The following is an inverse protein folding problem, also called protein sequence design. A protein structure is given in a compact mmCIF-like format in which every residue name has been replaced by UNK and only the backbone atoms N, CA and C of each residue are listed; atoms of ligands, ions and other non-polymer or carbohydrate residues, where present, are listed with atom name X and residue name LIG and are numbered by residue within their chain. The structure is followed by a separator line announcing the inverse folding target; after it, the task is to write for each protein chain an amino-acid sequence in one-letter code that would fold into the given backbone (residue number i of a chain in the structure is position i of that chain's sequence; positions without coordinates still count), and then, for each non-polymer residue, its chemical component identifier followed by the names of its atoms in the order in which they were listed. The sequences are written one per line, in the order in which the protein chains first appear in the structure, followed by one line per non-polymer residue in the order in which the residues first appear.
data_IF_075822303268
#
_entry.id   IF_075822303268
#
_cell.length_a   1.000
_cell.length_b   1.000
_cell.length_c   1.000
_cell.angle_alpha   90.00
_cell.angle_beta   90.00
_cell.angle_gamma   90.00
#
_symmetry.space_group_name_H-M   'P 1'
#
loop_
_entity.id
_entity.type
_entity.pdbx_description
1 polymer ?
#
# COMPACT_ATOMS: atom_id res chain seq x y z
N UNK A 1 10.50 -36.16 -3.14
CA UNK A 1 11.45 -35.76 -3.92
C UNK A 1 11.48 -36.01 -5.10
N UNK A 2 11.15 -35.25 -5.88
CA UNK A 2 10.85 -36.07 -7.81
C UNK A 2 12.70 -36.23 -7.69
N UNK A 3 13.31 -37.65 -8.31
CA UNK A 3 14.32 -37.62 -9.00
C UNK A 3 14.57 -37.59 -9.90
N UNK A 4 15.85 -36.62 -10.25
CA UNK A 4 16.25 -35.97 -11.81
C UNK A 4 17.14 -36.77 -12.38
N UNK A 5 16.52 -37.17 -13.70
CA UNK A 5 17.52 -38.26 -14.43
C UNK A 5 18.00 -37.42 -15.52
N UNK A 6 20.06 -37.61 -15.39
CA UNK A 6 20.53 -37.17 -16.31
C UNK A 6 20.62 -37.41 -17.32
N UNK A 7 20.90 -37.06 -18.45
CA UNK A 7 21.58 -37.93 -19.99
C UNK A 7 22.45 -38.55 -19.32
N UNK A 8 22.83 -39.41 -20.26
CA UNK A 8 24.48 -39.47 -20.55
C UNK A 8 25.47 -38.53 -20.76
N UNK A 9 25.06 -37.89 -21.08
CA UNK A 9 26.24 -36.17 -21.52
C UNK A 9 25.94 -35.24 -20.78
N UNK A 10 25.01 -35.58 -19.36
CA UNK A 10 25.07 -34.70 -18.72
C UNK A 10 23.88 -32.82 -19.49
N UNK A 11 23.87 -32.79 -20.11
CA UNK A 11 23.62 -31.80 -20.68
C UNK A 11 22.15 -31.76 -20.74
N UNK A 12 20.99 -32.41 -20.30
CA UNK A 12 19.73 -32.33 -19.94
C UNK A 12 19.43 -33.34 -18.50
N UNK A 13 18.32 -32.69 -18.06
CA UNK A 13 17.67 -33.52 -16.95
C UNK A 13 16.70 -33.39 -17.14
N UNK A 14 16.38 -34.44 -16.82
CA UNK A 14 14.50 -34.93 -17.43
C UNK A 14 13.81 -35.56 -15.43
N UNK A 15 12.62 -34.87 -15.72
CA UNK A 15 11.84 -35.35 -14.09
C UNK A 15 10.77 -36.07 -15.02
N UNK A 16 10.08 -37.14 -13.57
CA UNK A 16 8.91 -37.60 -14.11
C UNK A 16 7.78 -36.52 -14.19
N UNK A 17 6.83 -36.15 -15.03
CA UNK A 17 5.81 -35.46 -14.90
C UNK A 17 4.64 -35.93 -14.17
N UNK A 18 4.68 -35.43 -13.35
CA UNK A 18 3.17 -35.64 -12.13
C UNK A 18 1.98 -35.17 -12.86
N UNK A 19 0.95 -36.00 -12.22
CA UNK A 19 -0.37 -35.14 -12.76
C UNK A 19 -1.12 -35.50 -10.88
N UNK A 20 -1.65 -34.53 -11.09
CA UNK A 20 -2.42 -33.87 -9.07
C UNK A 20 -2.92 -32.53 -9.33
N UNK A 21 -3.47 -32.37 -7.81
CA UNK A 21 -2.87 -31.26 -7.67
C UNK A 21 -2.26 -31.05 -6.33
N UNK A 22 -1.63 -30.22 -6.35
CA UNK A 22 -1.03 -29.40 -5.07
C UNK A 22 -1.86 -29.57 -3.45
N UNK A 23 -1.02 -29.60 -2.38
CA UNK A 23 -1.70 -30.09 -1.46
C UNK A 23 -2.73 -28.92 -0.78
N UNK A 24 -1.80 -27.83 -1.07
CA UNK A 24 -2.54 -26.20 -0.78
C UNK A 24 -3.99 -26.21 -1.96
N UNK A 25 -4.01 -26.54 -2.96
CA UNK A 25 -5.04 -26.80 -3.80
C UNK A 25 -6.27 -28.02 -3.25
N UNK A 26 -5.82 -29.09 -2.53
CA UNK A 26 -6.76 -29.72 -2.14
C UNK A 26 -7.16 -29.40 -0.61
N UNK A 27 -6.84 -29.07 0.06
CA UNK A 27 -6.96 -27.88 1.22
C UNK A 27 -7.67 -26.52 1.09
N UNK A 28 -7.50 -25.89 0.15
CA UNK A 28 -8.35 -24.55 -0.16
C UNK A 28 -9.85 -25.58 -0.87
N UNK A 29 -9.77 -26.28 -1.85
CA UNK A 29 -10.92 -26.79 -2.22
C UNK A 29 -12.04 -27.30 -1.06
N UNK A 30 -11.60 -27.37 0.05
CA UNK A 30 -12.44 -28.10 1.30
C UNK A 30 -12.78 -26.90 2.48
N UNK A 31 -11.96 -25.32 1.93
CA UNK A 31 -12.93 -24.39 2.41
C UNK A 31 -14.36 -24.35 2.59
N UNK A 32 -15.19 -24.02 3.18
CA UNK A 32 -16.80 -23.46 3.18
C UNK A 32 -17.36 -22.97 4.02
N UNK A 33 -18.04 -22.29 3.57
CA UNK A 33 -18.83 -20.94 4.63
C UNK A 33 -17.78 -20.45 5.42
N UNK A 34 -16.61 -20.08 4.50
CA UNK A 34 -15.69 -19.09 4.86
C UNK A 34 -14.79 -19.47 5.90
N UNK A 35 -14.70 -20.72 6.35
CA UNK A 35 -14.26 -21.42 7.37
C UNK A 35 -12.97 -22.11 6.86
N UNK A 36 -12.04 -22.38 7.73
CA UNK A 36 -10.68 -23.06 7.08
C UNK A 36 -10.72 -24.86 7.44
N UNK A 37 -10.41 -25.42 6.94
CA UNK A 37 -10.58 -26.96 6.94
C UNK A 37 -9.53 -27.15 7.93
N UNK A 38 -9.56 -26.71 9.16
CA UNK A 38 -8.76 -26.81 10.31
C UNK A 38 -8.34 -28.17 10.68
N UNK A 39 -9.38 -29.00 10.28
CA UNK A 39 -9.03 -30.98 11.01
C UNK A 39 -7.73 -31.13 9.66
N UNK A 40 -7.98 -31.06 8.38
CA UNK A 40 -7.41 -31.12 7.17
C UNK A 40 -6.30 -31.28 7.24
N UNK A 41 -6.43 -29.65 7.57
CA UNK A 41 -4.73 -29.29 7.34
C UNK A 41 -3.83 -29.84 8.50
N UNK A 42 -4.32 -29.77 9.80
CA UNK A 42 -3.83 -30.88 10.98
C UNK A 42 -3.36 -31.67 10.27
N UNK A 43 -4.51 -32.80 9.84
CA UNK A 43 -3.86 -33.90 9.22
C UNK A 43 -2.99 -33.98 7.77
N UNK A 44 -2.72 -33.12 6.97
CA UNK A 44 -1.65 -32.75 6.37
C UNK A 44 -0.77 -32.59 6.92
N UNK A 45 -0.33 -31.17 7.92
CA UNK A 45 0.70 -31.17 8.62
C UNK A 45 1.55 -32.32 9.16
N UNK A 46 0.49 -33.49 10.06
CA UNK A 46 1.14 -34.25 10.25
C UNK A 46 1.89 -35.18 9.42
N UNK A 47 0.89 -35.17 8.26
CA UNK A 47 1.38 -36.24 7.11
C UNK A 47 2.71 -35.91 6.19
N UNK A 48 2.95 -34.99 6.28
CA UNK A 48 4.14 -33.95 5.91
C UNK A 48 5.21 -34.04 6.73
N UNK A 49 5.16 -33.71 7.91
CA UNK A 49 6.31 -33.78 9.15
C UNK A 49 5.85 -35.03 10.15
N UNK A 50 5.18 -36.03 10.12
CA UNK A 50 5.60 -37.21 10.88
C UNK A 50 6.75 -38.04 10.13
N UNK A 51 7.47 -38.17 8.92
CA UNK A 51 8.44 -38.31 8.85
C UNK A 51 9.51 -38.19 8.78
N UNK A 52 9.87 -36.72 9.26
CA UNK A 52 10.82 -36.06 9.67
C UNK A 52 11.65 -36.46 10.54
N UNK A 53 12.44 -36.89 10.32
CA UNK A 53 13.52 -37.07 11.61
C UNK A 53 13.91 -35.52 12.41
N UNK A 54 13.88 -35.92 13.87
CA UNK A 54 13.95 -34.81 14.61
C UNK A 54 15.11 -34.83 15.08
N UNK A 55 16.16 -33.84 15.57
CA UNK A 55 16.97 -33.94 16.14
C UNK A 55 16.99 -34.26 17.47
N UNK A 56 18.22 -35.21 18.11
CA UNK A 56 18.29 -35.71 20.03
C UNK A 56 18.14 -34.59 20.92
N UNK A 57 18.39 -33.19 20.23
CA UNK A 57 18.53 -32.28 21.23
C UNK A 57 17.46 -31.20 20.64
N UNK A 58 16.92 -30.46 21.50
CA UNK A 58 15.78 -29.01 21.40
C UNK A 58 16.72 -28.50 20.45
N UNK A 59 15.69 -27.22 19.84
CA UNK A 59 16.53 -26.20 18.98
C UNK A 59 17.27 -25.28 19.80
N UNK A 60 18.57 -24.97 19.49
CA UNK A 60 19.11 -24.08 19.96
C UNK A 60 20.35 -23.21 18.93
N UNK A 61 20.20 -21.80 19.28
CA UNK A 61 20.92 -20.93 18.25
C UNK A 61 22.20 -21.22 17.79
N UNK A 62 22.51 -21.27 16.35
CA UNK A 62 23.77 -21.41 16.33
C UNK A 62 24.24 -20.14 15.09
N UNK A 63 25.35 -19.76 14.81
CA UNK A 63 25.87 -18.49 14.02
C UNK A 63 25.57 -18.58 12.79
N UNK A 64 25.29 -20.13 12.09
CA UNK A 64 24.73 -19.99 10.80
C UNK A 64 23.00 -20.09 10.59
N UNK A 65 22.91 -20.47 12.01
CA UNK A 65 21.04 -19.90 11.98
C UNK A 65 21.00 -18.14 12.02
N UNK A 66 21.94 -17.87 13.13
CA UNK A 66 21.51 -16.03 13.13
C UNK A 66 22.08 -15.43 12.10
N UNK A 67 23.13 -16.20 10.99
CA UNK A 67 22.95 -15.58 9.84
C UNK A 67 21.88 -15.22 8.90
N UNK A 68 20.97 -16.36 8.88
CA UNK A 68 20.06 -16.55 8.12
C UNK A 68 18.65 -16.11 8.38
N UNK A 69 18.70 -16.34 9.66
CA UNK A 69 17.24 -15.92 10.59
C UNK A 69 17.47 -14.74 11.70
N UNK A 70 18.51 -14.51 11.82
CA UNK A 70 18.83 -13.44 13.26
C UNK A 70 18.99 -11.65 12.65
N UNK A 71 18.83 -11.71 11.47
CA UNK A 71 19.12 -10.08 11.24
C UNK A 71 17.39 -9.63 11.58
N UNK A 72 17.06 -7.97 12.44
CA UNK A 72 16.18 -7.62 12.18
C UNK A 72 16.52 -6.46 10.47
N UNK A 73 16.15 -6.30 9.36
CA UNK A 73 15.98 -5.97 8.23
C UNK A 73 15.29 -4.32 8.80
N UNK A 74 14.58 -4.38 9.49
CA UNK A 74 13.79 -2.42 10.07
C UNK A 74 15.10 -1.78 10.62
N UNK A 75 15.94 -1.97 11.14
CA UNK A 75 16.89 -1.16 11.70
C UNK A 75 18.52 -1.20 10.77
N UNK A 76 17.87 0.74 10.54
CA UNK A 76 19.43 1.10 10.45
C UNK A 76 20.49 1.14 11.41
N UNK A 77 20.17 0.63 12.44
CA UNK A 77 21.02 0.64 13.64
C UNK A 77 21.36 -0.45 14.19
N UNK A 78 22.41 -0.45 14.40
CA UNK A 78 23.66 -1.77 14.23
C UNK A 78 23.65 -2.21 15.76
N UNK A 79 23.08 -2.16 16.77
CA UNK A 79 23.12 -2.63 18.17
C UNK A 79 22.21 -3.21 19.06
N UNK A 80 20.75 -2.57 18.96
CA UNK A 80 19.95 -3.19 19.84
C UNK A 80 19.07 -4.18 19.68
N UNK A 81 18.64 -4.37 18.20
CA UNK A 81 17.19 -4.81 18.08
C UNK A 81 17.65 -6.23 17.45
N UNK A 82 18.64 -6.78 16.69
CA UNK A 82 19.44 -8.19 16.95
C UNK A 82 19.47 -8.70 17.93
N UNK A 83 19.94 -8.17 19.55
CA UNK A 83 20.28 -8.55 20.43
C UNK A 83 18.66 -9.45 20.79
N UNK A 84 17.71 -8.37 20.79
CA UNK A 84 16.49 -8.72 21.77
C UNK A 84 15.95 -10.27 20.66
N UNK A 85 16.01 -10.15 19.61
CA UNK A 85 15.54 -11.63 18.72
C UNK A 85 15.96 -12.15 18.83
N UNK A 86 17.91 -12.19 19.75
CA UNK A 86 18.87 -13.03 19.64
C UNK A 86 17.95 -13.95 20.70
N UNK A 87 17.90 -13.19 21.71
CA UNK A 87 17.73 -13.56 23.11
C UNK A 87 16.25 -14.13 23.25
N UNK A 88 14.95 -13.45 22.71
CA UNK A 88 13.64 -14.23 22.14
C UNK A 88 14.06 -15.67 21.76
N UNK A 89 15.06 -15.60 20.68
CA UNK A 89 15.09 -16.70 19.57
C UNK A 89 15.88 -18.04 20.45
N UNK A 90 16.81 -17.43 21.47
CA UNK A 90 17.44 -18.91 22.58
C UNK A 90 16.54 -18.70 23.67
N UNK A 91 15.51 -18.20 24.38
CA UNK A 91 14.33 -18.29 24.82
C UNK A 91 13.38 -20.02 24.48
N UNK A 92 13.46 -19.65 23.05
CA UNK A 92 12.76 -20.74 22.27
C UNK A 92 12.67 -22.24 22.71
N UNK A 93 11.87 -22.89 23.57
CA UNK A 93 11.63 -24.33 23.45
C UNK A 93 11.25 -25.03 22.53
N UNK A 94 11.95 -25.57 21.55
CA UNK A 94 10.82 -26.49 20.34
C UNK A 94 11.61 -27.63 19.95
N UNK A 95 11.12 -28.28 19.01
CA UNK A 95 12.22 -29.32 18.23
C UNK A 95 12.82 -28.96 17.19
N UNK A 96 13.61 -29.19 16.65
CA UNK A 96 14.21 -29.43 15.59
C UNK A 96 14.24 -30.53 14.13
N UNK A 97 14.68 -30.58 13.05
CA UNK A 97 14.12 -31.20 12.24
C UNK A 97 15.88 -31.40 11.99
N UNK A 98 16.42 -33.46 11.89
CA UNK A 98 17.82 -33.50 11.49
C UNK A 98 18.13 -32.32 9.93
N UNK A 99 17.33 -32.50 9.58
CA UNK A 99 16.95 -31.38 8.00
C UNK A 99 16.03 -31.34 7.98
N UNK A 100 15.55 -29.40 8.07
CA UNK A 100 15.13 -28.51 7.78
C UNK A 100 14.69 -27.92 6.23
N UNK A 101 13.63 -28.56 5.61
CA UNK A 101 12.94 -28.21 4.33
C UNK A 101 11.86 -26.79 4.44
N UNK A 102 12.40 -25.56 4.43
CA UNK A 102 11.01 -24.43 4.66
C UNK A 102 10.61 -24.22 3.47
N UNK A 103 10.94 -24.59 2.24
CA UNK A 103 9.89 -24.90 0.98
C UNK A 103 8.96 -26.19 0.83
N UNK A 104 9.15 -26.90 1.77
CA UNK A 104 7.86 -27.90 2.07
C UNK A 104 6.68 -27.32 1.91
N UNK A 105 6.34 -26.21 1.40
CA UNK A 105 5.07 -25.55 1.30
C UNK A 105 3.72 -26.29 0.62
N UNK A 106 2.80 -26.79 1.33
CA UNK A 106 1.81 -26.87 0.40
C UNK A 106 1.30 -27.00 -0.81
N UNK A 107 1.81 -25.61 -1.32
CA UNK A 107 1.71 -25.51 -2.54
C UNK A 107 2.76 -26.21 -3.40
N UNK A 108 4.22 -26.69 -2.76
CA UNK A 108 5.08 -27.29 -3.52
C UNK A 108 4.92 -28.77 -3.02
N UNK A 109 4.11 -29.35 -2.86
CA UNK A 109 3.86 -30.15 -2.23
C UNK A 109 2.81 -31.15 -3.23
N UNK A 110 2.84 -31.85 -4.02
CA UNK A 110 1.89 -33.18 -5.13
C UNK A 110 1.43 -33.66 -4.85
N UNK A 111 0.36 -34.06 -4.70
CA UNK A 111 -0.78 -35.33 -4.47
C UNK A 111 -0.99 -35.84 -5.97
N UNK A 112 0.42 -37.37 -6.17
CA UNK A 112 -0.07 -37.81 -7.95
C UNK A 112 -0.12 -39.28 -6.80
N UNK A 113 -1.40 -40.45 -7.41
CA UNK A 113 -1.19 -41.50 -7.47
C UNK A 113 -0.91 -42.11 -5.81
N UNK A 114 -1.74 -41.26 -4.93
CA UNK A 114 -1.72 -41.39 -3.45
C UNK A 114 -0.74 -41.11 -2.79
N UNK A 115 0.80 -40.53 -3.47
CA UNK A 115 1.81 -40.19 -2.96
C UNK A 115 2.16 -38.93 -2.94
N UNK A 116 2.55 -38.05 -1.92
CA UNK A 116 3.20 -36.80 -1.83
C UNK A 116 4.52 -37.04 -2.39
N UNK A 117 4.98 -36.26 -3.22
CA UNK A 117 5.98 -35.44 -3.69
C UNK A 117 6.61 -34.00 -3.56
N UNK A 118 7.21 -33.44 -3.14
CA UNK A 118 7.94 -32.36 -2.74
C UNK A 118 8.21 -31.49 -4.34
N UNK A 119 7.99 -30.77 -4.70
CA UNK A 119 8.44 -30.09 -6.19
C UNK A 119 10.05 -28.88 -6.07
N UNK A 120 9.61 -28.67 -4.60
CA UNK A 120 10.52 -27.47 -4.87
C UNK A 120 11.37 -27.77 -2.70
N UNK A 121 12.61 -27.61 -3.59
CA UNK A 121 13.24 -27.25 -2.39
C UNK A 121 14.82 -26.88 -2.30
N UNK A 122 14.48 -25.73 -2.36
CA UNK A 122 15.75 -24.71 -2.52
C UNK A 122 16.34 -24.44 -1.22
N UNK A 123 15.41 -24.43 -0.38
CA UNK A 123 15.83 -23.99 1.06
C UNK A 123 16.05 -25.05 2.35
N UNK A 124 16.81 -25.69 2.08
CA UNK A 124 16.94 -26.65 3.01
C UNK A 124 18.31 -26.63 3.66
N UNK A 125 17.96 -26.74 5.24
CA UNK A 125 19.21 -26.61 6.64
C UNK A 125 19.24 -27.92 6.90
N UNK A 126 20.79 -27.80 7.10
CA UNK A 126 21.19 -28.64 8.04
C UNK A 126 21.67 -28.51 9.67
N UNK A 127 21.63 -26.77 9.54
CA UNK A 127 21.76 -26.43 10.95
C UNK A 127 20.30 -26.66 11.63
N UNK A 128 20.28 -26.38 12.95
CA UNK A 128 18.76 -26.17 14.00
C UNK A 128 17.85 -25.19 13.13
N UNK A 129 17.22 -25.74 12.84
CA UNK A 129 15.53 -24.36 12.78
C UNK A 129 14.32 -25.29 13.51
N UNK A 130 13.91 -24.40 14.11
CA UNK A 130 12.78 -24.49 15.04
C UNK A 130 11.44 -25.21 14.22
N UNK A 131 10.94 -26.15 14.37
CA UNK A 131 10.19 -27.30 13.82
C UNK A 131 9.12 -26.11 13.97
N UNK A 132 8.25 -25.82 14.86
CA UNK A 132 7.41 -24.85 14.55
C UNK A 132 7.70 -23.68 13.62
N UNK A 133 9.24 -23.28 13.52
CA UNK A 133 8.60 -22.27 12.05
C UNK A 133 8.39 -22.81 10.57
N UNK A 134 9.45 -23.93 10.47
CA UNK A 134 8.64 -24.62 9.51
C UNK A 134 6.93 -25.00 9.02
N UNK A 135 6.48 -25.12 10.52
CA UNK A 135 4.71 -25.66 10.15
C UNK A 135 3.78 -24.06 10.49
N UNK A 136 4.54 -23.03 10.91
CA UNK A 136 3.86 -21.82 10.68
C UNK A 136 4.62 -21.39 9.14
N UNK A 137 5.59 -21.53 8.72
CA UNK A 137 5.69 -21.06 7.09
C UNK A 137 4.19 -21.58 6.19
N UNK A 138 4.01 -22.75 6.53
CA UNK A 138 2.89 -23.61 5.82
C UNK A 138 1.68 -23.30 6.02
N UNK A 139 1.06 -22.89 7.40
CA UNK A 139 0.16 -21.99 7.56
C UNK A 139 -0.36 -20.85 7.40
N UNK A 140 0.81 -20.08 7.13
CA UNK A 140 0.58 -18.33 6.58
C UNK A 140 0.73 -18.15 5.41
N UNK A 141 1.25 -19.13 4.76
CA UNK A 141 1.68 -19.29 2.77
C UNK A 141 0.10 -19.43 2.59
N UNK A 142 -0.54 -20.46 3.30
CA UNK A 142 -1.99 -20.80 3.14
C UNK A 142 -2.89 -20.01 3.15
N UNK A 143 -2.43 -19.19 3.94
CA UNK A 143 -3.67 -18.17 4.84
C UNK A 143 -3.38 -17.00 3.78
N UNK A 144 -2.35 -16.75 3.10
CA UNK A 144 -1.90 -15.44 2.10
C UNK A 144 -2.53 -15.96 1.30
N UNK A 145 -2.34 -16.89 0.98
CA UNK A 145 -3.09 -17.88 -0.68
C UNK A 145 -4.42 -17.88 -0.45
N UNK A 146 -5.19 -18.11 0.42
CA UNK A 146 -6.48 -18.12 0.64
C UNK A 146 -7.38 -17.15 1.22
N UNK A 147 -6.95 -16.04 1.78
CA UNK A 147 -7.50 -15.16 2.75
C UNK A 147 -8.70 -14.60 2.43
N UNK A 148 -9.20 -14.09 1.12
CA UNK A 148 -10.02 -13.93 0.36
C UNK A 148 -11.40 -14.51 0.62
N UNK A 149 -10.83 -15.94 0.58
CA UNK A 149 -12.24 -17.06 1.03
C UNK A 149 -12.47 -17.12 2.20
N UNK A 150 -11.70 -17.09 2.93
CA UNK A 150 -11.65 -17.39 4.61
C UNK A 150 -11.97 -16.38 5.82
N UNK A 151 -12.92 -16.23 6.53
CA UNK A 151 -13.63 -14.96 7.77
C UNK A 151 -12.11 -14.60 8.75
N UNK A 152 -11.00 -14.76 8.78
CA UNK A 152 -10.29 -14.10 9.62
C UNK A 152 -10.26 -13.27 9.32
N UNK A 153 -10.12 -11.68 10.97
CA UNK A 153 -9.31 -10.89 10.40
C UNK A 153 -7.98 -10.50 10.15
N UNK A 154 -7.00 -11.24 10.27
CA UNK A 154 -5.94 -11.65 9.73
C UNK A 154 -5.02 -12.77 10.22
N UNK A 155 -3.96 -12.96 9.56
CA UNK A 155 -3.19 -14.47 10.16
C UNK A 155 -3.05 -14.37 11.25
N UNK A 156 -2.80 -13.80 12.06
CA UNK A 156 -2.80 -13.82 13.49
C UNK A 156 -3.86 -15.13 14.07
N UNK A 157 -5.05 -14.70 13.50
CA UNK A 157 -6.17 -15.13 14.58
C UNK A 157 -6.46 -16.68 13.73
N UNK A 158 -5.92 -16.83 12.31
CA UNK A 158 -6.06 -17.90 11.67
C UNK A 158 -5.54 -19.15 12.30
N UNK A 159 -3.69 -18.50 12.65
CA UNK A 159 -2.79 -19.04 13.15
C UNK A 159 -3.09 -19.87 14.63
N UNK A 160 -3.98 -19.28 15.50
CA UNK A 160 -4.59 -19.50 16.89
C UNK A 160 -5.03 -20.89 16.33
N UNK A 161 -5.92 -21.03 15.69
CA UNK A 161 -6.53 -22.30 15.61
C UNK A 161 -5.43 -23.65 15.26
N UNK A 162 -4.63 -23.49 15.05
CA UNK A 162 -3.67 -23.95 15.57
C UNK A 162 -2.48 -23.82 16.43
N UNK A 163 -2.68 -23.30 17.51
CA UNK A 163 -2.30 -23.03 18.89
C UNK A 163 -0.78 -22.24 18.36
N UNK A 164 -0.59 -21.57 17.42
CA UNK A 164 0.23 -20.44 17.24
C UNK A 164 -0.16 -19.09 17.83
N UNK A 165 0.22 -18.77 19.27
CA UNK A 165 -0.13 -18.01 19.63
C UNK A 165 0.43 -16.53 19.17
N UNK A 166 0.27 -15.38 19.61
CA UNK A 166 0.91 -13.99 19.04
C UNK A 166 2.05 -13.88 19.69
N UNK A 167 2.28 -14.45 20.33
CA UNK A 167 3.75 -14.01 20.65
C UNK A 167 4.70 -14.79 19.98
N UNK A 168 4.46 -15.98 19.93
CA UNK A 168 5.27 -16.65 18.87
C UNK A 168 4.88 -16.69 17.49
N UNK A 169 3.98 -15.89 16.71
CA UNK A 169 3.47 -15.53 15.71
C UNK A 169 4.13 -14.38 15.30
N UNK A 170 4.76 -13.46 16.25
CA UNK A 170 5.18 -12.24 15.99
C UNK A 170 6.53 -12.67 15.89
N UNK A 171 7.68 -13.92 16.62
CA UNK A 171 8.82 -14.40 16.54
C UNK A 171 9.06 -14.85 15.25
N UNK A 172 8.17 -15.79 14.62
CA UNK A 172 8.23 -16.49 13.73
C UNK A 172 7.92 -15.34 12.59
N UNK A 173 7.35 -14.54 12.70
CA UNK A 173 7.01 -13.78 11.19
C UNK A 173 8.49 -12.70 11.61
N UNK A 174 9.18 -12.26 12.35
CA UNK A 174 10.80 -11.72 12.46
C UNK A 174 11.60 -12.85 11.87
N UNK A 175 11.72 -13.63 11.98
CA UNK A 175 11.94 -14.87 11.46
C UNK A 175 12.25 -15.18 10.03
N UNK A 176 10.95 -14.87 9.60
CA UNK A 176 10.55 -14.82 7.83
C UNK A 176 10.99 -13.76 7.63
N UNK A 177 11.03 -12.38 8.03
CA UNK A 177 11.11 -11.29 7.66
C UNK A 177 12.83 -10.91 7.24
N UNK A 178 13.62 -12.13 8.44
CA UNK A 178 15.41 -11.85 8.82
C UNK A 178 16.14 -12.70 7.11
N UNK A 179 14.84 -14.27 6.79
CA UNK A 179 15.24 -15.09 6.05
C UNK A 179 14.74 -14.27 4.98
N UNK A 180 13.62 -13.57 4.08
CA UNK A 180 13.27 -13.02 3.00
C UNK A 180 14.31 -11.73 2.71
N UNK A 181 14.89 -11.14 3.82
CA UNK A 181 16.11 -10.03 3.51
C UNK A 181 17.59 -10.59 3.23
N UNK A 182 17.39 -11.71 3.92
CA UNK A 182 19.37 -12.64 3.49
C UNK A 182 18.78 -13.01 2.21
N UNK A 183 17.98 -13.51 1.78
CA UNK A 183 17.59 -14.19 0.04
C UNK A 183 17.74 -13.20 -0.88
N UNK A 184 16.94 -11.72 -0.60
CA UNK A 184 16.88 -10.65 -1.40
C UNK A 184 17.53 -9.95 -1.33
N UNK A 185 18.10 -9.29 -0.31
CA UNK A 185 18.44 -7.88 0.02
C UNK A 185 17.69 -7.02 0.83
N UNK A 186 18.31 -5.67 0.66
CA UNK A 186 17.41 -4.31 1.31
C UNK A 186 15.84 -4.20 -0.07
N UNK A 187 15.82 -5.26 -1.67
CA UNK A 187 14.69 -4.91 -2.06
C UNK A 187 13.51 -5.79 -1.66
N UNK A 188 13.68 -6.38 -0.43
CA UNK A 188 12.35 -7.40 -0.09
C UNK A 188 10.77 -6.87 0.08
N UNK A 189 10.55 -5.00 0.20
CA UNK A 189 8.88 -4.84 -0.08
C UNK A 189 8.16 -5.04 -1.09
N UNK A 190 9.43 -5.07 -2.40
CA UNK A 190 8.81 -5.30 -3.82
C UNK A 190 7.91 -7.53 -3.43
N UNK A 191 9.06 -7.81 -3.37
CA UNK A 191 8.78 -9.19 -3.32
C UNK A 191 7.52 -10.13 -2.53
N UNK A 192 7.49 -9.71 -0.78
CA UNK A 192 6.41 -9.69 -0.50
C UNK A 192 5.26 -9.11 -0.88
N UNK A 193 5.28 -8.37 -1.85
CA UNK A 193 3.68 -7.81 -2.17
C UNK A 193 3.37 -8.87 -3.17
N UNK A 194 4.21 -9.75 -4.00
CA UNK A 194 3.68 -10.26 -5.25
C UNK A 194 3.15 -12.17 -4.17
N UNK A 195 3.42 -12.17 -3.23
CA UNK A 195 2.94 -13.21 -2.30
C UNK A 195 1.29 -12.76 -1.35
N UNK A 196 1.33 -11.41 -1.32
CA UNK A 196 -0.36 -11.35 -1.22
C UNK A 196 -1.47 -11.61 -2.66
N UNK A 197 -0.86 -12.03 -3.03
CA UNK A 197 -2.56 -12.59 -4.12
C UNK A 197 -3.44 -13.01 -3.42
N UNK A 198 -4.15 -11.62 -3.22
CA UNK A 198 -6.08 -12.58 -2.88
C UNK A 198 -6.71 -12.87 -3.93
N UNK A 199 -6.85 -13.98 -3.59
CA UNK A 199 -7.95 -14.85 -4.23
C UNK A 199 -9.03 -13.97 -4.23
N UNK A 200 -9.80 -13.05 -5.52
CA UNK A 200 -10.95 -12.65 -5.51
C UNK A 200 -12.25 -13.49 -6.01
N UNK A 201 -13.02 -13.50 -5.21
CA UNK A 201 -14.26 -14.48 -5.70
C UNK A 201 -14.64 -13.93 -7.01
N UNK A 202 -15.83 -14.46 -7.63
CA UNK A 202 -16.00 -14.16 -8.83
C UNK A 202 -17.29 -13.29 -8.69
N UNK A 203 -18.07 -12.95 -7.51
CA UNK A 203 -18.66 -11.87 -6.77
C UNK A 203 -18.24 -10.19 -6.52
N UNK A 204 -17.04 -10.68 -6.12
CA UNK A 204 -16.03 -9.74 -5.77
C UNK A 204 -15.25 -9.02 -6.50
N UNK A 205 -15.24 -9.76 -7.82
CA UNK A 205 -14.66 -9.51 -9.29
C UNK A 205 -16.05 -8.25 -9.81
N UNK A 206 -17.63 -8.92 -9.62
CA UNK A 206 -18.60 -8.60 -10.01
C UNK A 206 -19.05 -7.18 -9.71
N UNK A 207 -18.93 -7.48 -8.44
CA UNK A 207 -19.00 -6.14 -7.63
C UNK A 207 -18.25 -5.15 -7.78
N UNK A 208 -16.29 -5.39 -7.73
CA UNK A 208 -15.13 -4.12 -8.14
C UNK A 208 -15.68 -3.51 -9.45
N UNK A 209 -15.87 -4.29 -10.63
CA UNK A 209 -16.44 -3.85 -11.68
C UNK A 209 -17.69 -3.11 -11.73
N UNK A 210 -18.84 -3.26 -11.06
CA UNK A 210 -19.78 -2.13 -10.92
C UNK A 210 -19.79 -0.95 -10.34
N UNK A 211 -18.38 -1.55 -8.98
CA UNK A 211 -17.98 0.18 -8.54
C UNK A 211 -17.12 0.97 -9.33
N UNK A 212 -16.17 0.05 -10.67
CA UNK A 212 -15.56 1.03 -11.40
C UNK A 212 -16.19 1.47 -12.29
N UNK A 213 -17.87 0.96 -12.68
CA UNK A 213 -18.27 1.54 -13.94
C UNK A 213 -18.95 3.16 -13.10
N UNK A 214 -19.55 2.83 -12.03
CA UNK A 214 -20.27 3.79 -11.57
C UNK A 214 -19.28 5.04 -11.18
N UNK A 215 -17.80 4.80 -10.71
CA UNK A 215 -16.69 6.31 -10.97
C UNK A 215 -16.40 6.40 -11.66
N UNK A 216 -16.62 5.97 -13.35
CA UNK A 216 -16.16 6.00 -14.49
C UNK A 216 -17.30 7.25 -15.00
N UNK A 217 -18.65 6.61 -14.87
CA UNK A 217 -20.03 7.42 -14.99
C UNK A 217 -19.97 9.31 -14.02
N UNK A 218 -19.20 8.98 -12.65
CA UNK A 218 -19.22 10.30 -11.99
C UNK A 218 -18.04 11.20 -12.41
N UNK A 219 -17.16 10.34 -13.09
CA UNK A 219 -16.12 11.18 -13.59
C UNK A 219 -16.28 11.74 -14.87
N UNK A 220 -17.07 11.22 -16.15
CA UNK A 220 -17.63 11.98 -16.50
C UNK A 220 -18.76 12.76 -16.55
N UNK A 221 -19.69 12.25 -15.32
CA UNK A 221 -20.35 14.02 -14.95
C UNK A 221 -19.67 15.30 -14.38
N UNK A 222 -18.56 15.15 -14.00
CA UNK A 222 -17.94 15.94 -13.16
C UNK A 222 -16.96 16.42 -14.29
N UNK A 223 -16.45 15.98 -15.44
CA UNK A 223 -15.60 16.80 -16.61
C UNK A 223 -16.81 17.31 -16.84
N UNK A 224 -17.67 17.04 -17.00
CA UNK A 224 -19.06 17.74 -18.01
C UNK A 224 -19.56 18.77 -17.25
N UNK A 225 -19.52 19.21 -16.13
CA UNK A 225 -19.17 20.23 -14.72
C UNK A 225 -18.49 20.99 -15.12
N UNK A 226 -17.40 20.67 -15.26
CA UNK A 226 -16.13 21.51 -15.40
C UNK A 226 -15.91 22.32 -16.38
N UNK A 227 -16.40 21.48 -17.64
CA UNK A 227 -16.19 22.36 -18.82
C UNK A 227 -17.45 23.06 -18.88
N UNK A 228 -18.43 23.61 -18.42
CA UNK A 228 -19.65 24.35 -18.32
C UNK A 228 -19.13 25.37 -17.05
N UNK A 229 -18.19 24.87 -16.01
CA UNK A 229 -18.07 26.28 -15.38
C UNK A 229 -16.65 27.16 -15.96
N UNK A 230 -15.83 26.51 -16.95
CA UNK A 230 -14.81 26.68 -17.81
C UNK A 230 -15.34 27.85 -18.70
N UNK A 231 -16.88 27.80 -19.27
CA UNK A 231 -17.29 28.55 -20.20
C UNK A 231 -17.81 29.77 -19.34
N UNK A 232 -18.55 29.32 -18.03
CA UNK A 232 -18.83 30.74 -17.56
C UNK A 232 -17.58 31.24 -17.07
N UNK A 233 -16.64 30.83 -16.16
CA UNK A 233 -14.93 32.25 -15.81
C UNK A 233 -14.90 32.71 -17.26
N UNK A 234 -15.05 32.41 -18.05
CA UNK A 234 -14.35 32.83 -19.85
C UNK A 234 -15.33 33.85 -19.66
N UNK A 235 -16.82 33.75 -20.02
CA UNK A 235 -18.00 34.65 -19.80
C UNK A 235 -17.79 36.27 -18.63
N UNK A 236 -17.48 35.58 -17.41
CA UNK A 236 -17.17 36.84 -16.21
C UNK A 236 -15.88 37.45 -16.31
N UNK A 237 -14.94 36.77 -16.84
CA UNK A 237 -13.39 37.63 -17.21
C UNK A 237 -13.83 38.17 -18.56
N UNK A 238 -14.87 38.16 -19.51
CA UNK A 238 -15.06 39.52 -19.96
C UNK A 238 -15.69 40.11 -19.82
N UNK A 239 -16.71 40.47 -18.84
CA UNK A 239 -17.48 40.98 -18.32
C UNK A 239 -16.49 41.62 -17.36
N UNK A 240 -15.56 41.38 -16.34
CA UNK A 240 -14.94 42.10 -15.88
C UNK A 240 -14.03 43.22 -16.47
N UNK A 241 -13.11 42.70 -17.65
CA UNK A 241 -12.82 43.47 -18.53
C UNK A 241 -13.41 44.73 -19.51
N UNK A 242 -14.83 44.56 -19.68
CA UNK A 242 -15.61 45.58 -20.07
C UNK A 242 -15.68 46.33 -19.29
N UNK A 243 -16.20 45.84 -17.77
CA UNK A 243 -16.26 46.79 -16.41
C UNK A 243 -15.65 47.38 -16.22
N UNK A 244 -14.15 46.99 -16.21
CA UNK A 244 -12.99 47.41 -15.93
C UNK A 244 -12.40 48.77 -16.67
N UNK A 245 -12.79 48.82 -17.69
CA UNK A 245 -12.51 49.44 -19.90
C UNK A 245 -13.58 50.66 -19.29
N UNK A 246 -14.64 50.12 -18.61
CA UNK A 246 -15.41 51.37 -18.20
C UNK A 246 -15.58 52.24 -17.03
N UNK A 247 -14.46 51.15 -15.66
CA UNK A 247 -14.39 52.58 -14.75
C UNK A 247 -13.49 53.22 -15.38
N UNK A 248 -12.25 52.53 -15.75
CA UNK A 248 -11.13 53.77 -16.46
C UNK A 248 -11.41 54.77 -17.18
N UNK A 249 -12.79 54.68 -18.05
CA UNK A 249 -13.22 55.56 -19.21
C UNK A 249 -14.14 57.21 -17.91
N UNK A 250 -14.75 56.58 -16.75
CA UNK A 250 -15.20 57.09 -15.81
C UNK A 250 -14.27 57.81 -15.44
N UNK A 251 -13.39 57.54 -14.79
CA UNK A 251 -12.21 58.10 -14.18
C UNK A 251 -11.58 59.05 -14.76
N UNK A 252 -11.56 58.81 -16.15
CA UNK A 252 -11.22 60.04 -17.28
C UNK A 252 -12.17 60.97 -16.90
N UNK A 253 -13.10 60.97 -17.26
CA UNK A 253 -14.31 62.11 -17.39
C UNK A 253 -14.55 62.51 -15.60
N UNK A 254 -13.96 61.97 -14.84
CA UNK A 254 -14.32 62.38 -13.58
C UNK A 254 -12.89 63.23 -13.49
N UNK A 255 -11.59 63.24 -13.89
CA UNK A 255 -10.58 64.01 -13.73
C UNK A 255 -10.81 65.34 -14.74
N UNK A 256 -11.58 65.11 -15.82
CA UNK A 256 -11.56 66.71 -16.59
C UNK A 256 -12.78 67.03 -16.11
N UNK A 257 -13.65 66.97 -15.51
CA UNK A 257 -15.03 67.21 -14.69
C UNK A 257 -13.64 68.30 -13.71
N UNK A 258 -13.48 67.46 -13.01
CA UNK A 258 -12.55 68.24 -11.82
C UNK A 258 -12.00 69.47 -12.54
N UNK A 259 -11.23 68.98 -12.96
CA UNK A 259 -10.09 70.29 -14.04
C UNK A 259 -11.07 71.48 -14.16
N UNK A 260 -12.42 71.14 -14.95
CA UNK A 260 -13.79 72.36 -15.51
C UNK A 260 -14.02 72.81 -13.94
N UNK A 261 -14.50 72.47 -12.98
CA UNK A 261 -14.73 72.65 -12.14
C UNK A 261 -14.31 73.70 -11.28
N UNK A 262 -12.64 73.42 -11.36
CA UNK A 262 -11.03 74.67 -10.97
C UNK A 262 -11.10 75.57 -11.72
N UNK A 263 -11.39 75.22 -13.24
CA UNK A 263 -11.03 76.82 -14.18
C UNK A 263 -12.71 77.42 -13.57
N UNK A 264 -13.71 77.07 -13.42
CA UNK A 264 -14.91 77.78 -13.12
C UNK A 264 -14.63 77.86 -11.61
N UNK A 265 -14.15 77.47 -10.78
CA UNK A 265 -13.92 78.03 -9.65
C UNK A 265 -12.82 79.09 -9.45
N UNK A 266 -11.82 79.17 -10.60
CA UNK A 266 -10.85 80.66 -10.56
C UNK A 266 -11.56 81.54 -11.51
N UNK A 267 -12.75 81.56 -12.45
CA UNK A 267 -13.49 82.39 -12.65
C UNK A 267 -14.08 83.26 -12.34
N UNK A 268 -15.08 82.15 -11.10
CA UNK A 268 -16.00 82.77 -10.12
C UNK A 268 -15.26 83.81 -9.48
N UNK A 269 -14.08 83.00 -8.70
CA UNK A 269 -13.05 83.86 -7.76
C UNK A 269 -12.77 85.36 -8.61
N UNK A 270 -12.23 85.27 -9.94
CA UNK A 270 -12.12 87.02 -10.10
C UNK A 270 -13.07 87.82 -10.91
N UNK A 271 -13.81 87.27 -11.07
CA UNK A 271 -15.85 87.83 -11.13
C UNK A 271 -16.03 88.88 -9.80
N UNK A 272 -15.95 87.61 -8.49
CA UNK A 272 -16.29 88.31 -7.67
C UNK A 272 -15.34 89.55 -7.20
N UNK A 273 -13.71 89.20 -7.69
CA UNK A 273 -13.18 90.05 -6.87
C UNK A 273 -13.27 91.74 -8.11
N UNK A 274 -13.70 91.14 -9.02
CA UNK A 274 -13.63 92.61 -10.42
C UNK A 274 -15.37 93.31 -9.93
N UNK A 275 -16.54 92.38 -8.89
CA UNK A 275 -17.41 93.09 -8.59
C UNK A 275 -17.01 94.02 -7.12
N UNK A 276 -16.22 93.42 -6.14
CA UNK A 276 -16.01 94.31 -5.71
C UNK A 276 -15.76 95.30 -5.39
N UNK A 277 -14.08 95.28 -6.61
CA UNK A 277 -13.81 96.06 -6.75
C UNK A 277 -14.11 97.54 -7.64
N UNK A 278 -15.69 97.18 -8.27
CA UNK A 278 -16.41 97.81 -8.45
C UNK A 278 -17.14 98.61 -7.82
N UNK A 279 -17.56 97.46 -6.79
CA UNK A 279 -18.35 98.27 -5.75
C UNK A 279 -17.61 98.95 -4.82
N UNK A 280 -16.49 98.98 -5.06
CA UNK A 280 -15.61 99.89 -3.84
C UNK A 280 -15.28 101.31 -4.75
N UNK A 281 -15.24 101.13 -6.54
CA UNK A 281 -14.88 102.55 -7.17
C UNK A 281 -16.22 103.34 -7.34
N UNK A 282 -17.67 102.39 -7.34
CA UNK A 282 -18.81 103.43 -7.07
C UNK A 282 -19.15 104.16 -5.97
N UNK A 283 -19.01 103.23 -4.61
CA UNK A 283 -18.54 104.24 -3.56
C UNK A 283 -17.60 105.32 -3.35
N UNK A 284 -16.48 105.33 -4.17
CA UNK A 284 -15.72 106.54 -3.85
C UNK A 284 -16.41 107.59 -4.88
N UNK A 285 -17.01 107.48 -5.89
CA UNK A 285 -17.51 107.91 -6.67
C UNK A 285 -18.58 108.74 -6.32
N UNK A 286 -19.60 108.24 -4.91
CA UNK A 286 -20.67 109.29 -5.02
C UNK A 286 -22.05 108.28 -5.18
N UNK A 287 -21.43 107.23 -6.54
CA UNK A 287 -22.94 106.65 -6.80
C UNK A 287 -23.73 105.64 -6.45
N UNK A 288 -24.94 106.15 -5.76
CA UNK A 288 -26.15 105.42 -5.31
C UNK A 288 -26.19 103.61 -5.94
N UNK A 289 -26.11 102.86 -5.20
CA UNK A 289 -26.19 101.44 -5.64
C UNK A 289 -27.93 101.45 -5.24
N UNK A 290 -28.29 100.81 -6.03
CA UNK A 290 -29.98 100.73 -5.84
C UNK A 290 -29.72 98.88 -6.26
#
# INVERSE_FOLDING_TARGET
VLEPHFSEDKQAVRFEFLTGKTLAEELGGQIRGKKAPVEAIQAAMEQVFSKAALRPESFYVTPEFLEVFGRNPSEDSQDSASGELEQQLSALSDASYAVSNIDGLFENLMVSGGKLYCLDYEWVFDFPVPAGFVRYRNLVYFYYKYEGLMDYENAADFLKEFGIGEELSGLYAAMEESFQSWVHGDGTQGYMGNYKQRLVTLEELKAQEKELDQARERINQLQEDVEERNIQVKKDQEILRLTNNHVKNLEIMIKDLRHEIDELGKLATYLNGHEAAVYKLRRKLGVQVN
#
